data_IF_732666784823
#
_entry.id   IF_732666784823
#
_cell.length_a   1.000
_cell.length_b   1.000
_cell.length_c   1.000
_cell.angle_alpha   90.00
_cell.angle_beta   90.00
_cell.angle_gamma   90.00
#
_symmetry.space_group_name_H-M   'P 1'
#
loop_
_entity.id
_entity.type
_entity.pdbx_description
1 polymer ?
#
# COMPACT_ATOMS: atom_id res chain seq x y z
N UNK A 1 13.11 -78.44 -35.89
CA UNK A 1 13.67 -78.02 -34.83
C UNK A 1 13.57 -76.25 -34.81
N UNK A 2 13.01 -75.72 -34.03
CA UNK A 2 12.79 -74.35 -33.66
C UNK A 2 13.30 -73.63 -33.07
N UNK A 3 14.32 -73.07 -33.02
CA UNK A 3 15.20 -72.07 -31.95
C UNK A 3 14.05 -71.03 -31.23
N UNK A 4 14.76 -71.41 -30.35
CA UNK A 4 13.23 -69.96 -29.12
C UNK A 4 14.04 -68.69 -29.36
N UNK A 5 13.05 -67.25 -29.88
CA UNK A 5 13.21 -66.39 -29.36
C UNK A 5 13.41 -65.67 -28.30
N UNK A 6 14.36 -64.99 -28.40
CA UNK A 6 14.67 -64.27 -26.75
C UNK A 6 13.80 -62.80 -26.84
N UNK A 7 13.18 -62.65 -25.81
CA UNK A 7 11.91 -61.51 -25.42
C UNK A 7 13.19 -60.27 -25.80
N UNK A 8 12.99 -59.38 -26.27
CA UNK A 8 13.59 -57.86 -26.68
C UNK A 8 13.51 -57.09 -25.39
N UNK A 9 14.67 -56.78 -24.89
CA UNK A 9 14.81 -55.94 -23.58
C UNK A 9 14.40 -54.25 -24.07
N UNK A 10 13.44 -53.80 -23.18
CA UNK A 10 12.52 -52.43 -23.53
C UNK A 10 13.37 -51.67 -22.98
N UNK A 11 13.63 -50.59 -23.28
CA UNK A 11 14.81 -49.63 -23.40
C UNK A 11 13.36 -48.55 -22.23
N UNK A 12 13.72 -48.41 -21.11
CA UNK A 12 13.37 -47.81 -20.08
C UNK A 12 13.74 -46.40 -20.46
N UNK A 13 12.89 -45.18 -21.03
CA UNK A 13 13.46 -44.42 -20.91
C UNK A 13 13.26 -43.51 -19.60
N UNK A 14 13.93 -42.45 -19.05
CA UNK A 14 14.39 -41.96 -18.01
C UNK A 14 12.82 -40.79 -17.91
N UNK A 15 12.91 -40.61 -16.63
CA UNK A 15 11.49 -39.75 -16.97
C UNK A 15 12.70 -38.75 -16.62
N UNK A 16 11.68 -37.48 -17.45
CA UNK A 16 12.72 -36.41 -17.19
C UNK A 16 12.65 -35.86 -15.63
N UNK A 17 14.03 -35.47 -15.14
CA UNK A 17 14.22 -34.77 -13.74
C UNK A 17 13.62 -33.78 -13.82
N UNK A 18 12.58 -33.58 -12.73
CA UNK A 18 11.65 -32.37 -12.12
C UNK A 18 13.15 -31.72 -11.58
N UNK A 19 13.52 -30.96 -12.97
CA UNK A 19 14.48 -29.37 -11.61
C UNK A 19 13.54 -28.61 -11.96
N UNK A 20 13.20 -28.52 -10.44
CA UNK A 20 12.02 -27.05 -10.12
C UNK A 20 13.11 -25.87 -10.33
N UNK A 21 13.00 -24.89 -10.59
CA UNK A 21 13.51 -23.51 -11.11
C UNK A 21 14.21 -23.30 -10.27
N UNK A 22 15.30 -23.44 -9.76
CA UNK A 22 16.17 -22.54 -8.63
C UNK A 22 16.01 -21.44 -8.13
N UNK A 23 14.98 -21.04 -7.45
CA UNK A 23 14.94 -19.63 -7.05
C UNK A 23 15.89 -19.21 -6.74
N UNK A 24 16.61 -18.64 -7.72
CA UNK A 24 17.87 -16.91 -7.26
C UNK A 24 17.25 -16.33 -6.57
N UNK A 25 17.25 -16.18 -5.30
CA UNK A 25 17.12 -14.72 -4.31
C UNK A 25 17.32 -13.69 -4.64
N UNK A 26 16.77 -13.02 -5.58
CA UNK A 26 16.72 -11.63 -6.18
C UNK A 26 16.44 -10.64 -3.95
N UNK A 27 17.29 -10.23 -3.51
CA UNK A 27 16.89 -9.93 -2.17
C UNK A 27 16.40 -8.47 -2.21
N UNK A 28 15.95 -8.42 -3.66
CA UNK A 28 16.25 -6.57 -3.95
C UNK A 28 14.48 -6.48 -4.46
N UNK A 29 14.01 -8.06 -4.60
CA UNK A 29 12.41 -7.37 -5.18
C UNK A 29 11.35 -8.20 -4.95
N UNK A 30 11.07 -8.37 -3.05
CA UNK A 30 10.35 -8.62 -2.54
C UNK A 30 9.09 -8.07 -3.05
N UNK A 31 7.54 -9.00 -3.17
CA UNK A 31 6.36 -8.53 -3.72
C UNK A 31 5.99 -8.17 -2.48
N UNK A 32 4.91 -6.52 -2.56
CA UNK A 32 4.39 -6.24 -1.40
C UNK A 32 2.93 -6.70 -0.75
N UNK A 33 3.36 -7.33 -0.15
CA UNK A 33 2.21 -7.69 1.22
C UNK A 33 1.38 -7.26 1.57
N UNK A 34 -0.02 -7.27 2.34
CA UNK A 34 -0.87 -6.80 3.18
C UNK A 34 -0.92 -7.66 4.92
N UNK A 35 -0.15 -6.95 5.40
CA UNK A 35 -0.10 -7.80 7.11
C UNK A 35 -1.63 -7.08 7.52
N UNK A 36 -2.24 -8.38 8.04
CA UNK A 36 -3.43 -8.07 8.68
C UNK A 36 -3.04 -7.68 10.03
N UNK A 37 -4.12 -6.79 10.40
CA UNK A 37 -3.94 -5.89 11.99
C UNK A 37 -4.64 -7.04 12.55
N UNK A 38 -4.03 -6.90 13.79
CA UNK A 38 -4.07 -8.18 14.96
C UNK A 38 -4.74 -7.18 16.50
N UNK A 39 -4.51 -6.03 16.33
CA UNK A 39 -4.35 -5.37 17.26
C UNK A 39 -2.90 -4.50 17.55
N UNK A 40 -2.26 -5.17 16.96
CA UNK A 40 -0.73 -4.23 16.69
C UNK A 40 -0.69 -2.79 15.99
N UNK A 41 -2.01 -2.18 16.08
CA UNK A 41 -2.26 -1.04 15.11
C UNK A 41 -3.56 -0.53 15.94
N UNK A 42 -4.04 0.88 15.15
CA UNK A 42 -5.60 1.26 15.73
C UNK A 42 -6.67 0.09 14.70
N UNK A 43 -7.93 -0.14 15.62
CA UNK A 43 -8.78 -0.95 15.28
C UNK A 43 -9.28 -0.77 13.80
N UNK A 44 -9.32 0.55 13.47
CA UNK A 44 -9.92 1.09 12.20
C UNK A 44 -9.28 0.35 11.14
N UNK A 45 -7.78 0.35 11.08
CA UNK A 45 -6.71 -0.16 9.92
C UNK A 45 -7.12 -1.60 10.26
N UNK A 46 -7.44 -2.21 8.78
CA UNK A 46 -7.37 -3.79 8.80
C UNK A 46 -6.53 -4.53 8.36
N UNK A 47 -5.51 -3.87 6.86
CA UNK A 47 -4.56 -4.18 6.89
C UNK A 47 -3.41 -2.80 6.67
N UNK A 48 -2.01 -2.94 6.26
CA UNK A 48 -1.00 -2.08 6.20
C UNK A 48 -0.25 -3.13 5.60
N UNK A 49 0.73 -1.90 4.74
CA UNK A 49 2.03 -2.14 3.82
C UNK A 49 3.10 -1.46 4.13
N UNK A 50 3.88 -1.61 4.77
CA UNK A 50 5.16 -1.23 5.40
C UNK A 50 6.13 -1.01 4.56
N UNK A 51 6.72 0.53 4.22
CA UNK A 51 8.23 0.15 3.31
C UNK A 51 8.80 1.51 3.77
N UNK A 52 9.79 1.71 3.04
CA UNK A 52 11.06 2.44 3.78
C UNK A 52 10.80 4.04 4.15
N UNK A 53 9.78 4.70 3.15
CA UNK A 53 9.67 5.99 3.10
C UNK A 53 7.89 6.36 3.44
N UNK A 54 6.92 5.16 3.49
CA UNK A 54 6.18 5.37 3.65
C UNK A 54 5.04 4.13 4.11
N UNK A 55 3.74 4.72 5.16
CA UNK A 55 3.14 3.28 5.13
C UNK A 55 1.98 3.75 4.66
N UNK A 56 1.47 2.37 4.78
CA UNK A 56 0.00 2.48 3.85
C UNK A 56 -0.82 1.98 4.67
N UNK A 57 -2.01 2.48 5.18
CA UNK A 57 -3.05 1.72 5.89
C UNK A 57 -4.54 1.46 5.49
N UNK A 58 -5.34 0.98 5.42
CA UNK A 58 -6.11 0.03 4.57
C UNK A 58 -7.24 0.10 5.51
N UNK A 59 -8.74 1.06 5.37
CA UNK A 59 -9.48 1.14 6.56
C UNK A 59 -10.88 0.94 5.45
N UNK A 60 -11.67 0.78 6.19
CA UNK A 60 -13.57 1.04 5.49
C UNK A 60 -13.71 2.14 5.13
N UNK A 61 -13.24 3.28 5.45
CA UNK A 61 -13.28 4.65 4.82
C UNK A 61 -12.01 4.91 3.54
N UNK A 62 -11.03 4.09 3.15
CA UNK A 62 -10.32 4.50 2.39
C UNK A 62 -8.91 4.14 2.83
N UNK A 63 -7.61 4.61 2.00
CA UNK A 63 -6.41 4.24 2.74
C UNK A 63 -5.62 5.60 2.99
N UNK A 64 -4.84 5.26 3.71
CA UNK A 64 -3.80 6.36 4.25
C UNK A 64 -2.49 6.41 3.76
N UNK A 65 -1.62 7.27 3.54
CA UNK A 65 -0.43 7.07 3.03
C UNK A 65 0.54 7.71 3.94
N UNK A 66 1.41 7.22 5.37
CA UNK A 66 1.89 8.50 6.08
C UNK A 66 3.32 7.97 5.58
N UNK A 67 3.44 9.11 4.64
CA UNK A 67 4.91 9.40 4.23
C UNK A 67 5.82 10.06 5.06
N UNK A 68 7.08 9.14 5.29
CA UNK A 68 8.46 10.12 6.00
C UNK A 68 9.68 10.18 5.38
N UNK A 69 10.14 11.59 5.40
CA UNK A 69 11.48 12.28 4.74
C UNK A 69 12.93 12.04 6.01
N UNK A 70 13.19 11.99 6.00
CA UNK A 70 14.60 12.94 6.81
C UNK A 70 14.58 14.23 6.84
N UNK A 71 14.73 14.41 7.68
CA UNK A 71 14.47 16.42 7.96
C UNK A 71 16.10 16.91 7.01
N UNK A 72 16.06 18.02 6.07
CA UNK A 72 17.30 18.54 5.43
C UNK A 72 18.31 19.25 6.32
N UNK A 73 18.05 19.53 7.49
CA UNK A 73 18.40 20.38 8.45
C UNK A 73 19.64 19.33 9.71
N UNK A 74 19.26 18.20 9.23
CA UNK A 74 20.51 17.35 10.49
C UNK A 74 21.36 16.54 9.40
N UNK A 75 22.60 16.57 9.59
CA UNK A 75 23.71 15.02 8.73
C UNK A 75 23.17 13.59 9.87
N UNK A 76 23.25 12.66 9.01
CA UNK A 76 22.97 11.36 9.27
C UNK A 76 23.82 11.05 10.64
N UNK A 77 23.37 11.33 11.42
CA UNK A 77 24.52 11.31 12.31
C UNK A 77 24.24 9.29 12.99
N UNK A 78 25.03 8.40 12.50
CA UNK A 78 24.87 7.33 12.43
C UNK A 78 25.01 7.34 14.37
N UNK A 79 24.53 6.28 14.89
CA UNK A 79 24.58 6.43 16.06
C UNK A 79 25.74 5.35 17.13
N UNK A 80 26.72 6.81 17.29
CA UNK A 80 28.29 6.55 17.87
C UNK A 80 27.46 6.14 19.26
N UNK A 81 27.66 4.79 19.72
CA UNK A 81 27.61 4.06 21.05
C UNK A 81 28.96 4.59 21.66
N UNK A 82 28.28 5.64 22.27
CA UNK A 82 29.68 6.25 23.76
C UNK A 82 29.05 6.14 24.72
N UNK A 83 29.01 5.11 25.24
CA UNK A 83 29.27 4.25 26.88
C UNK A 83 30.39 5.36 26.79
N UNK A 84 29.91 6.51 27.64
CA UNK A 84 30.44 7.71 28.34
C UNK A 84 30.57 7.28 30.12
N UNK A 85 31.24 6.64 30.97
CA UNK A 85 31.55 6.90 32.27
C UNK A 85 32.28 8.00 32.85
N UNK A 86 31.47 8.38 32.77
CA UNK A 86 31.24 10.04 33.77
C UNK A 86 31.18 10.24 35.32
N UNK A 87 31.63 9.50 36.24
CA UNK A 87 31.47 10.36 37.39
C UNK A 87 31.00 11.11 37.78
N UNK A 88 30.48 11.71 38.50
CA UNK A 88 29.20 12.87 38.87
C UNK A 88 30.18 14.34 39.95
N UNK A 89 30.13 15.17 39.10
CA UNK A 89 30.80 16.58 39.86
C UNK A 89 29.84 16.86 40.75
N UNK A 90 29.95 17.47 41.75
CA UNK A 90 29.18 17.91 42.88
C UNK A 90 28.58 19.17 42.69
N UNK A 91 27.61 19.49 43.37
CA UNK A 91 26.32 20.00 43.39
C UNK A 91 26.81 22.01 43.76
N UNK A 92 26.99 23.34 43.04
CA UNK A 92 26.83 24.65 43.54
C UNK A 92 26.48 25.34 42.38
N UNK A 93 25.33 26.10 42.99
CA UNK A 93 24.93 27.67 41.72
C UNK A 93 24.00 27.28 40.66
N UNK A 94 22.71 27.93 41.13
CA UNK A 94 21.38 27.74 40.56
C UNK A 94 21.67 28.56 38.89
N UNK A 95 21.66 28.29 37.76
CA UNK A 95 21.26 28.74 36.39
C UNK A 95 19.63 28.57 36.32
N UNK A 96 19.27 29.66 35.34
CA UNK A 96 17.30 29.32 35.20
C UNK A 96 18.06 28.75 33.97
N UNK A 97 16.50 27.04 34.52
CA UNK A 97 16.57 26.31 33.38
C UNK A 97 15.83 27.27 32.11
N UNK A 98 16.59 27.31 31.24
CA UNK A 98 16.90 27.67 29.66
C UNK A 98 15.76 26.41 29.27
N UNK A 99 14.50 26.51 29.18
CA UNK A 99 13.59 25.90 28.42
C UNK A 99 14.11 25.25 27.18
N UNK A 100 14.23 24.12 27.47
CA UNK A 100 14.13 23.07 26.34
C UNK A 100 14.04 22.87 25.32
N UNK A 101 13.83 23.53 24.19
CA UNK A 101 13.41 23.12 22.92
C UNK A 101 13.30 21.82 22.72
N UNK A 102 11.89 20.38 23.20
CA UNK A 102 12.19 19.34 22.76
C UNK A 102 13.18 19.18 21.09
N UNK A 103 13.95 18.83 20.65
CA UNK A 103 14.60 18.19 19.37
C UNK A 103 13.86 17.67 18.01
N UNK A 104 13.47 18.93 17.37
CA UNK A 104 12.81 18.35 16.48
C UNK A 104 13.13 16.89 16.08
N UNK A 105 11.96 16.06 15.87
CA UNK A 105 12.55 14.81 15.33
C UNK A 105 13.36 14.96 14.28
N UNK A 106 13.80 13.90 13.38
CA UNK A 106 15.53 13.53 12.34
C UNK A 106 14.23 13.26 11.37
N UNK A 107 13.07 13.20 11.18
CA UNK A 107 12.07 13.17 10.14
C UNK A 107 10.89 13.97 10.34
N UNK A 108 10.86 14.69 8.98
CA UNK A 108 9.33 15.12 8.91
C UNK A 108 8.55 13.81 8.13
N UNK A 109 6.92 13.74 8.73
CA UNK A 109 5.76 12.96 8.44
C UNK A 109 4.47 13.93 8.16
N UNK A 110 3.88 13.44 7.01
CA UNK A 110 3.26 14.08 6.09
C UNK A 110 1.83 12.86 6.23
N UNK A 111 0.68 13.04 6.36
CA UNK A 111 -0.48 11.76 6.13
C UNK A 111 -1.27 12.64 4.92
N UNK A 112 -1.45 11.72 4.02
CA UNK A 112 -2.44 11.95 3.13
C UNK A 112 -3.73 10.06 2.84
N UNK A 113 -4.39 10.93 2.93
CA UNK A 113 -5.88 9.90 2.76
C UNK A 113 -6.49 10.20 1.70
N UNK A 114 -6.37 9.19 1.14
CA UNK A 114 -7.69 8.41 -0.51
C UNK A 114 -9.07 8.23 0.27
N UNK A 115 -9.64 9.01 0.11
CA UNK A 115 -10.88 9.07 0.59
C UNK A 115 -12.02 8.13 -0.46
N UNK A 116 -12.96 7.59 -0.12
CA UNK A 116 -14.00 6.90 -0.80
C UNK A 116 -15.17 7.01 -0.72
N UNK A 117 -15.44 8.25 -1.29
CA UNK A 117 -16.52 9.75 -1.41
C UNK A 117 -17.92 8.86 -1.99
N UNK A 118 -19.16 8.63 -0.37
CA UNK A 118 -20.19 7.87 -0.64
C UNK A 118 -20.04 6.38 -0.64
N UNK A 119 -18.71 5.84 -0.17
CA UNK A 119 -19.08 4.49 -0.58
C UNK A 119 -20.03 3.91 0.62
N UNK A 120 -19.93 2.25 0.73
CA UNK A 120 -20.93 2.04 1.65
C UNK A 120 -19.96 1.94 3.20
N UNK A 121 -20.24 2.65 4.14
CA UNK A 121 -19.34 2.89 5.28
C UNK A 121 -19.48 1.33 5.93
N UNK A 122 -19.86 -0.22 5.65
CA UNK A 122 -19.67 -0.99 6.24
C UNK A 122 -18.69 -1.76 5.91
N UNK A 123 -18.45 -1.73 4.07
CA UNK A 123 -17.09 -1.96 3.30
C UNK A 123 -16.03 -2.18 4.04
N UNK A 124 -15.45 -3.37 4.61
CA UNK A 124 -13.89 -3.95 5.07
C UNK A 124 -13.50 -4.32 3.77
N UNK A 125 -12.05 -3.96 4.38
CA UNK A 125 -11.04 -5.09 3.10
C UNK A 125 -10.86 -6.27 3.85
N UNK A 126 -10.90 -7.43 2.74
CA UNK A 126 -10.87 -8.96 3.08
C UNK A 126 -9.63 -9.47 2.82
N UNK A 127 -8.53 -9.64 3.28
CA UNK A 127 -7.13 -10.62 2.51
C UNK A 127 -7.64 -11.83 1.52
N UNK A 128 -7.04 -11.99 0.56
CA UNK A 128 -7.53 -12.60 -0.44
C UNK A 128 -5.56 -13.02 -0.82
N UNK A 129 -5.78 -14.61 -1.12
CA UNK A 129 -4.54 -14.65 -1.59
C UNK A 129 -3.37 -14.80 -0.72
N UNK A 130 -3.86 -15.41 0.61
CA UNK A 130 -2.97 -15.74 1.94
C UNK A 130 -1.24 -16.23 1.42
N UNK A 131 -0.21 -15.83 2.12
CA UNK A 131 1.17 -16.14 1.53
C UNK A 131 1.73 -16.68 2.25
N UNK A 132 2.78 -17.65 2.39
CA UNK A 132 3.66 -18.23 3.10
C UNK A 132 4.44 -17.56 4.25
N UNK A 133 4.51 -15.94 3.78
CA UNK A 133 5.57 -15.08 4.76
C UNK A 133 4.61 -14.54 6.14
N UNK A 134 5.22 -14.51 7.15
CA UNK A 134 4.51 -14.20 8.01
C UNK A 134 5.46 -13.05 8.78
N UNK A 135 4.45 -12.11 9.66
CA UNK A 135 5.11 -10.87 10.02
C UNK A 135 5.40 -11.30 11.91
N UNK A 136 6.31 -10.90 12.42
CA UNK A 136 6.07 -10.66 14.02
C UNK A 136 6.62 -9.18 14.53
N UNK A 137 6.05 -8.94 15.74
CA UNK A 137 6.61 -7.76 16.21
C UNK A 137 7.23 -8.13 17.52
N UNK A 138 8.04 -7.69 17.67
CA UNK A 138 8.98 -8.16 19.23
C UNK A 138 8.95 -6.94 19.99
N UNK A 139 7.97 -6.19 19.97
CA UNK A 139 7.86 -5.09 20.53
C UNK A 139 7.22 -5.31 22.18
N UNK A 140 8.17 -4.37 23.14
CA UNK A 140 7.53 -4.02 24.54
C UNK A 140 7.55 -5.66 25.38
N UNK A 141 7.00 -5.70 26.06
CA UNK A 141 7.07 -6.96 26.84
C UNK A 141 6.79 -8.57 26.55
N UNK A 142 6.83 -9.09 26.48
CA UNK A 142 6.70 -10.97 25.44
C UNK A 142 4.99 -10.73 25.72
N UNK A 143 4.12 -10.17 26.60
CA UNK A 143 2.92 -10.35 26.35
C UNK A 143 2.12 -8.81 25.17
N UNK A 144 3.26 -8.47 24.90
CA UNK A 144 2.55 -6.74 23.92
C UNK A 144 2.98 -7.53 22.80
N UNK A 145 3.61 -8.64 22.65
CA UNK A 145 4.02 -9.16 20.97
C UNK A 145 3.04 -9.79 19.97
N UNK A 146 3.49 -9.24 18.79
CA UNK A 146 2.07 -9.67 17.94
C UNK A 146 2.89 -10.84 17.07
N UNK A 147 3.05 -12.24 17.18
CA UNK A 147 3.32 -12.90 16.41
C UNK A 147 2.95 -13.41 15.34
N UNK A 148 3.26 -14.49 14.25
CA UNK A 148 2.22 -15.30 13.41
C UNK A 148 1.27 -13.86 12.42
N UNK A 149 1.53 -12.66 12.43
CA UNK A 149 0.76 -11.98 11.46
C UNK A 149 0.72 -12.42 10.32
N UNK A 150 -0.36 -12.72 9.48
CA UNK A 150 -0.72 -13.54 8.35
C UNK A 150 -0.84 -12.38 7.21
N UNK A 151 -0.19 -12.37 6.00
CA UNK A 151 0.03 -11.64 5.13
C UNK A 151 -0.54 -12.37 3.84
N UNK A 152 -1.16 -11.49 2.71
CA UNK A 152 -1.67 -11.50 1.68
C UNK A 152 -1.11 -11.21 0.03
N UNK A 153 -1.52 -11.30 -0.93
CA UNK A 153 -0.99 -10.81 -1.66
C UNK A 153 -2.01 -9.83 -2.50
N UNK A 154 -3.51 -9.96 -1.80
CA UNK A 154 -4.29 -9.10 -2.29
C UNK A 154 -5.44 -8.84 -1.01
N UNK A 155 -5.85 -7.73 -1.13
CA UNK A 155 -7.63 -6.78 -0.47
C UNK A 155 -8.65 -6.77 -1.07
N UNK A 156 -9.53 -6.98 -0.93
CA UNK A 156 -10.94 -6.68 -1.61
C UNK A 156 -11.97 -6.20 -0.81
N UNK A 157 -12.06 -5.34 -1.04
CA UNK A 157 -12.76 -4.37 -0.70
C UNK A 157 -14.60 -4.64 -1.84
N UNK A 158 -15.99 -5.65 -1.17
CA UNK A 158 -16.41 -6.00 -1.53
C UNK A 158 -17.75 -4.92 -1.84
N UNK A 159 -18.66 -4.65 -2.47
CA UNK A 159 -19.72 -3.67 -2.99
C UNK A 159 -19.57 -2.57 -2.24
N UNK A 160 -18.07 -1.83 -2.56
CA UNK A 160 -17.48 -0.78 -2.11
C UNK A 160 -18.73 0.46 -2.73
N UNK A 161 -19.18 0.25 -3.41
CA UNK A 161 -19.95 1.31 -3.87
C UNK A 161 -21.37 -0.06 -4.72
N UNK A 162 -21.98 0.47 -4.85
CA UNK A 162 -23.35 -0.53 -5.51
C UNK A 162 -22.70 -1.38 -6.55
N UNK A 163 -22.95 -2.68 -6.54
CA UNK A 163 -22.31 -3.06 -7.79
C UNK A 163 -20.93 -3.17 -8.10
N UNK A 164 -20.34 -2.96 -7.36
CA UNK A 164 -18.83 -2.44 -7.70
C UNK A 164 -17.71 -2.76 -6.22
N UNK A 165 -16.87 -3.58 -6.63
CA UNK A 165 -15.97 -3.81 -5.68
C UNK A 165 -14.85 -3.17 -6.01
N UNK A 166 -13.76 -3.42 -4.61
CA UNK A 166 -11.85 -2.82 -5.33
C UNK A 166 -11.61 -3.37 -4.64
N UNK A 167 -10.23 -3.74 -5.39
CA UNK A 167 -9.56 -4.83 -5.78
C UNK A 167 -8.42 -3.92 -5.40
N UNK A 168 -7.03 -4.19 -4.06
CA UNK A 168 -5.59 -3.58 -4.31
C UNK A 168 -4.53 -5.29 -4.11
N UNK A 169 -4.00 -4.91 -4.74
CA UNK A 169 -2.71 -6.09 -5.52
C UNK A 169 -1.40 -5.37 -5.28
N UNK A 170 -0.07 -6.55 -4.94
CA UNK A 170 1.11 -6.14 -5.16
C UNK A 170 1.70 -6.43 -6.01
N UNK A 171 2.48 -5.53 -6.49
CA UNK A 171 3.61 -6.48 -7.55
C UNK A 171 5.10 -6.51 -7.16
N UNK A 172 6.05 -6.67 -7.72
CA UNK A 172 7.48 -6.11 -7.71
C UNK A 172 7.52 -4.75 -7.29
N UNK A 173 7.43 -4.26 -5.81
CA UNK A 173 7.76 -2.59 -5.82
C UNK A 173 6.65 -2.03 -6.48
N UNK A 174 5.17 -2.20 -6.76
CA UNK A 174 4.46 -1.47 -7.05
C UNK A 174 2.89 -2.19 -6.35
N UNK A 175 2.04 -1.10 -5.99
CA UNK A 175 0.95 -1.17 -5.51
C UNK A 175 -0.14 -0.94 -6.53
N UNK A 176 -1.18 -2.05 -7.38
CA UNK A 176 -1.59 -1.48 -8.38
C UNK A 176 -3.23 -1.82 -7.43
N UNK A 177 -4.34 -1.70 -8.00
CA UNK A 177 -5.48 -1.59 -7.82
C UNK A 177 -6.83 -1.44 -9.03
N UNK A 178 -8.32 -2.09 -9.08
CA UNK A 178 -9.09 -2.56 -10.05
C UNK A 178 -9.90 -2.16 -9.24
N UNK A 179 -11.22 -1.42 -10.05
CA UNK A 179 -12.46 -1.60 -10.09
C UNK A 179 -12.94 -2.60 -10.46
N UNK A 180 -14.00 -3.47 -10.36
CA UNK A 180 -14.50 -4.39 -10.92
C UNK A 180 -16.05 -3.83 -10.68
N UNK A 181 -16.51 -3.52 -12.03
CA UNK A 181 -17.74 -2.87 -11.96
C UNK A 181 -18.86 -4.00 -12.78
N UNK A 182 -20.12 -4.75 -11.69
CA UNK A 182 -20.99 -5.97 -12.12
C UNK A 182 -21.83 -5.05 -13.25
N UNK A 183 -21.83 -5.82 -13.91
CA UNK A 183 -23.27 -5.86 -15.20
C UNK A 183 -24.40 -5.17 -14.30
N UNK A 184 -24.97 -4.09 -14.29
CA UNK A 184 -25.80 -3.05 -14.35
C UNK A 184 -25.34 -1.90 -13.58
N UNK A 185 -23.96 -2.14 -12.86
CA UNK A 185 -23.47 -1.11 -12.13
C UNK A 185 -23.28 0.29 -12.99
N UNK A 186 -23.58 1.32 -11.95
CA UNK A 186 -22.74 2.38 -12.50
C UNK A 186 -21.27 2.76 -12.43
N UNK A 187 -20.23 2.80 -13.13
CA UNK A 187 -18.46 3.42 -12.77
C UNK A 187 -19.01 4.79 -12.54
N UNK A 188 -19.61 5.62 -12.87
CA UNK A 188 -20.03 6.92 -12.01
C UNK A 188 -20.07 7.13 -10.68
N UNK A 189 -20.53 6.23 -10.00
CA UNK A 189 -20.63 6.28 -8.62
C UNK A 189 -18.82 6.26 -8.06
N UNK A 190 -17.98 5.65 -8.56
CA UNK A 190 -16.75 5.69 -8.39
C UNK A 190 -16.58 7.15 -8.08
N UNK A 191 -16.15 7.63 -6.98
CA UNK A 191 -15.86 9.08 -6.31
C UNK A 191 -15.02 9.08 -5.36
N UNK A 192 -13.31 9.71 -5.88
CA UNK A 192 -12.22 9.46 -4.61
C UNK A 192 -12.06 11.02 -4.56
N UNK A 193 -11.09 10.70 -3.11
CA UNK A 193 -10.58 12.33 -3.29
C UNK A 193 -9.26 12.23 -2.23
N UNK A 194 -7.83 13.24 -2.71
CA UNK A 194 -7.14 12.98 -1.36
C UNK A 194 -7.20 14.15 0.00
N UNK A 195 -7.22 13.86 0.59
CA UNK A 195 -7.35 14.49 1.55
C UNK A 195 -6.03 14.68 2.33
N UNK A 196 -5.33 15.90 2.39
CA UNK A 196 -4.01 15.66 3.19
C UNK A 196 -2.85 16.38 1.97
N UNK A 197 -3.58 15.93 0.74
CA UNK A 197 -2.93 16.57 -0.34
C UNK A 197 -3.12 18.31 -0.65
N UNK A 198 -1.22 18.95 -1.19
CA UNK A 198 -1.16 20.42 -1.64
C UNK A 198 -2.35 20.59 -2.67
N UNK A 199 -2.04 19.72 -3.92
CA UNK A 199 -2.83 19.45 -5.27
C UNK A 199 -3.12 18.38 -5.47
N UNK A 200 -4.11 18.51 -6.28
CA UNK A 200 -4.30 17.24 -7.21
C UNK A 200 -4.82 17.62 -8.80
N UNK A 201 -4.10 17.06 -9.55
CA UNK A 201 -4.38 17.73 -10.85
C UNK A 201 -4.19 16.66 -12.20
N UNK A 202 -4.43 16.95 -13.05
CA UNK A 202 -4.38 16.02 -14.50
C UNK A 202 -3.03 16.97 -15.29
N UNK A 203 -2.01 15.84 -15.71
CA UNK A 203 -0.71 16.56 -16.32
C UNK A 203 -1.20 16.36 -18.00
N UNK A 204 -0.63 16.91 -18.82
CA UNK A 204 -0.61 16.58 -20.23
C UNK A 204 -0.82 15.30 -20.81
N UNK A 205 -0.50 14.68 -20.57
CA UNK A 205 -0.41 13.01 -20.43
C UNK A 205 -1.80 12.63 -19.92
N UNK A 206 -2.60 13.05 -19.30
CA UNK A 206 -3.28 12.20 -18.22
C UNK A 206 -3.63 11.76 -17.20
N UNK A 207 -2.30 11.43 -16.84
CA UNK A 207 -1.79 11.12 -15.43
C UNK A 207 -2.63 11.68 -14.32
N UNK A 208 -2.67 11.58 -13.25
CA UNK A 208 -3.01 12.38 -11.78
C UNK A 208 -2.47 12.59 -10.85
N UNK A 209 -1.64 13.88 -10.49
CA UNK A 209 -0.66 13.74 -10.09
C UNK A 209 -1.27 14.53 -8.86
N UNK A 210 -0.75 13.87 -7.41
CA UNK A 210 -0.91 14.11 -6.34
C UNK A 210 0.41 15.02 -5.48
N UNK A 211 0.41 15.73 -5.35
CA UNK A 211 1.07 17.16 -4.46
C UNK A 211 1.18 17.21 -2.59
N UNK A 212 2.45 17.17 -2.36
CA UNK A 212 2.56 17.09 -0.86
C UNK A 212 3.66 17.84 -0.21
N UNK A 213 3.31 18.85 0.67
CA UNK A 213 4.98 19.06 1.29
C UNK A 213 6.25 18.43 1.49
N UNK A 214 5.63 17.03 1.28
CA UNK A 214 7.43 16.32 1.50
C UNK A 214 7.17 15.52 0.12
N UNK A 215 6.53 15.94 -0.94
CA UNK A 215 6.92 15.66 -2.24
C UNK A 215 4.94 14.76 -2.61
N UNK A 216 5.77 13.95 -3.79
CA UNK A 216 4.84 14.05 -4.58
C UNK A 216 4.35 12.57 -5.48
N UNK A 217 3.26 11.88 -5.62
CA UNK A 217 2.76 11.09 -6.63
C UNK A 217 1.87 11.13 -7.93
N UNK A 218 2.02 10.04 -8.39
CA UNK A 218 1.45 10.34 -10.03
C UNK A 218 0.92 8.75 -10.43
N UNK A 219 -0.17 9.02 -10.48
CA UNK A 219 -1.19 8.31 -10.74
C UNK A 219 -0.64 7.69 -12.15
N UNK A 220 -0.83 6.45 -13.26
CA UNK A 220 -0.50 6.64 -14.33
C UNK A 220 -1.83 6.52 -15.03
N UNK A 221 -2.20 6.69 -16.28
CA UNK A 221 -3.25 6.85 -17.46
C UNK A 221 -4.05 5.57 -16.97
N UNK A 222 -5.45 5.35 -16.82
CA UNK A 222 -6.19 4.32 -16.40
C UNK A 222 -6.44 3.79 -17.68
N UNK A 223 -6.93 2.20 -17.79
CA UNK A 223 -7.31 1.33 -17.94
C UNK A 223 -8.31 0.71 -17.85
N UNK A 224 -9.06 0.08 -18.93
CA UNK A 224 -10.04 -0.22 -18.90
C UNK A 224 -10.82 -1.31 -19.89
N UNK A 225 -11.34 -2.22 -19.55
CA UNK A 225 -11.80 -3.71 -20.53
C UNK A 225 -12.70 -4.18 -20.05
N UNK A 226 -13.42 -5.25 -20.91
CA UNK A 226 -14.32 -6.17 -20.72
C UNK A 226 -13.83 -7.52 -21.43
N UNK A 227 -14.26 -8.39 -21.01
CA UNK A 227 -13.93 -9.79 -21.36
C UNK A 227 -15.39 -10.38 -22.31
N UNK A 228 -15.03 -9.92 -23.41
CA UNK A 228 -15.91 -10.47 -23.74
C UNK A 228 -15.58 -11.90 -25.15
N UNK A 229 -16.50 -12.90 -24.48
CA UNK A 229 -16.23 -14.46 -25.22
C UNK A 229 -14.71 -15.09 -25.21
N UNK A 230 -13.55 -14.70 -24.35
CA UNK A 230 -12.82 -15.01 -24.08
C UNK A 230 -11.37 -14.09 -24.14
N UNK A 231 -12.11 -12.85 -24.99
CA UNK A 231 -11.00 -12.07 -25.50
C UNK A 231 -11.43 -10.46 -24.51
N UNK A 232 -10.82 -9.89 -24.82
CA UNK A 232 -10.13 -8.88 -23.89
C UNK A 232 -10.46 -7.60 -24.55
N UNK A 233 -11.44 -7.09 -24.46
CA UNK A 233 -11.40 -5.91 -25.37
C UNK A 233 -11.42 -4.46 -24.36
N UNK A 234 -10.70 -3.72 -25.26
CA UNK A 234 -10.39 -2.36 -24.31
C UNK A 234 -11.30 -1.62 -24.22
N UNK A 235 -11.46 -0.79 -23.37
CA UNK A 235 -13.11 0.44 -23.01
C UNK A 235 -12.03 1.75 -23.05
N UNK A 236 -12.22 2.77 -23.79
CA UNK A 236 -12.19 3.84 -23.30
C UNK A 236 -11.95 4.72 -22.42
N UNK A 237 -11.17 5.19 -21.55
CA UNK A 237 -11.05 6.21 -20.01
C UNK A 237 -10.04 6.63 -19.88
N UNK A 238 -10.72 7.69 -18.95
CA UNK A 238 -9.62 8.84 -18.50
C UNK A 238 -10.01 9.73 -17.09
N UNK A 239 -9.20 9.83 -16.40
CA UNK A 239 -9.62 10.56 -15.38
C UNK A 239 -10.53 11.85 -15.33
N UNK A 240 -11.79 11.75 -14.52
CA UNK A 240 -12.32 13.14 -14.54
C UNK A 240 -12.33 13.80 -12.78
N UNK A 241 -11.98 15.34 -13.09
CA UNK A 241 -11.58 15.69 -11.93
C UNK A 241 -12.92 16.76 -11.53
N UNK A 242 -13.48 16.71 -10.56
CA UNK A 242 -14.72 17.50 -10.61
C UNK A 242 -14.64 18.94 -10.28
N UNK A 243 -15.71 19.86 -10.65
CA UNK A 243 -15.09 21.10 -11.06
C UNK A 243 -15.31 21.82 -9.78
N UNK A 244 -16.26 21.01 -8.95
CA UNK A 244 -16.99 22.42 -7.44
C UNK A 244 -15.97 21.36 -6.61
N UNK A 245 -15.12 22.23 -5.57
CA UNK A 245 -14.52 21.92 -4.73
C UNK A 245 -15.95 20.77 -3.28
N UNK A 246 -15.76 20.01 -2.69
CA UNK A 246 -15.82 19.12 -2.03
C UNK A 246 -15.57 20.02 -0.25
N UNK A 247 -16.71 20.13 0.18
CA UNK A 247 -16.89 20.76 1.51
C UNK A 247 -16.70 19.61 2.26
N UNK A 248 -15.44 19.64 3.22
CA UNK A 248 -15.71 18.90 4.82
C UNK A 248 -15.85 19.50 5.72
N UNK A 249 -16.79 19.03 6.87
CA UNK A 249 -17.44 20.16 7.71
C UNK A 249 -16.66 20.24 8.92
N UNK A 250 -15.01 19.81 8.18
CA UNK A 250 -14.08 19.86 9.52
C UNK A 250 -13.07 21.40 9.19
N UNK A 251 -13.67 22.29 10.25
CA UNK A 251 -13.24 23.38 10.48
C UNK A 251 -11.46 23.46 10.92
N UNK A 252 -11.21 22.55 11.34
CA UNK A 252 -9.59 22.67 12.33
C UNK A 252 -8.67 21.88 10.98
N UNK A 253 -8.99 21.49 9.68
CA UNK A 253 -8.16 21.42 8.55
C UNK A 253 -7.84 22.37 7.47
N UNK A 254 -6.59 22.41 8.09
CA UNK A 254 -5.50 23.13 7.28
C UNK A 254 -5.70 23.03 5.59
N UNK A 255 -6.27 21.90 5.15
CA UNK A 255 -6.52 21.46 3.62
C UNK A 255 -7.48 22.09 3.24
N UNK A 256 -7.28 23.15 2.01
CA UNK A 256 -8.17 23.58 1.13
C UNK A 256 -8.73 22.66 0.11
N UNK A 257 -10.21 22.30 0.36
CA UNK A 257 -11.03 21.50 -0.42
C UNK A 257 -10.73 20.68 -1.47
N UNK A 258 -10.29 19.41 -1.39
CA UNK A 258 -9.89 18.25 -1.95
C UNK A 258 -10.86 18.34 -3.13
N UNK A 259 -10.62 18.31 -4.35
CA UNK A 259 -11.50 18.14 -5.41
C UNK A 259 -12.17 16.82 -5.33
N UNK A 260 -13.08 16.29 -5.46
CA UNK A 260 -12.76 14.99 -5.81
C UNK A 260 -12.80 14.51 -7.35
N UNK A 261 -12.64 13.37 -7.63
CA UNK A 261 -12.12 12.49 -8.47
C UNK A 261 -12.70 10.89 -9.08
N UNK A 262 -13.08 10.79 -10.29
CA UNK A 262 -13.75 9.60 -10.82
C UNK A 262 -12.76 9.42 -12.08
N UNK A 263 -14.05 8.75 -12.61
CA UNK A 263 -13.57 8.06 -14.52
C UNK A 263 -14.41 8.53 -15.48
N UNK A 264 -14.27 8.98 -16.37
CA UNK A 264 -15.27 8.89 -17.61
C UNK A 264 -15.21 7.83 -18.56
N UNK A 265 -16.00 6.57 -18.41
CA UNK A 265 -15.80 5.64 -19.44
C UNK A 265 -16.48 5.79 -20.54
N UNK A 266 -15.90 5.63 -21.96
CA UNK A 266 -16.75 5.50 -23.32
C UNK A 266 -17.45 4.36 -23.28
N UNK A 267 -17.83 4.00 -24.41
CA UNK A 267 -19.34 3.22 -24.36
C UNK A 267 -18.23 1.87 -24.53
N UNK A 268 -19.36 1.03 -23.63
CA UNK A 268 -19.02 -0.52 -23.06
C UNK A 268 -20.38 -1.51 -22.81
N UNK A 269 -20.64 -2.60 -22.73
CA UNK A 269 -21.91 -3.70 -22.50
C UNK A 269 -21.88 -3.39 -20.99
N UNK A 270 -23.21 -2.32 -21.20
CA UNK A 270 -23.60 -2.84 -19.52
C UNK A 270 -24.13 -4.35 -19.13
N UNK A 271 -23.98 -4.90 -19.91
CA UNK A 271 -24.47 -6.33 -19.58
C UNK A 271 -23.38 -7.03 -19.11
N UNK A 272 -22.32 -7.06 -19.38
CA UNK A 272 -21.08 -7.07 -18.75
C UNK A 272 -20.48 -6.78 -18.16
N UNK A 273 -19.43 -7.57 -17.34
CA UNK A 273 -18.29 -6.70 -16.25
C UNK A 273 -17.61 -5.91 -16.58
N UNK A 274 -17.25 -5.11 -16.55
CA UNK A 274 -15.98 -3.92 -17.18
C UNK A 274 -15.30 -3.51 -16.08
N UNK A 275 -13.79 -4.33 -16.41
CA UNK A 275 -12.93 -3.69 -15.43
C UNK A 275 -11.96 -2.13 -15.53
N UNK A 276 -12.10 -1.30 -14.68
CA UNK A 276 -11.12 -0.33 -14.63
C UNK A 276 -9.73 -0.61 -14.13
N UNK A 277 -8.77 -0.33 -13.99
CA UNK A 277 -7.22 -0.40 -13.86
C UNK A 277 -6.68 0.68 -13.96
N UNK A 278 -6.79 1.60 -12.79
CA UNK A 278 -6.47 2.99 -12.96
C UNK A 278 -5.07 2.50 -12.56
N UNK A 279 -3.86 1.73 -13.31
CA UNK A 279 -2.18 1.82 -12.99
C UNK A 279 -2.05 2.26 -11.94
N UNK A 280 -0.86 2.05 -11.81
CA UNK A 280 0.14 2.19 -10.33
C UNK A 280 0.03 3.20 -9.54
N UNK A 281 -0.75 3.26 -8.07
CA UNK A 281 -0.33 4.47 -6.73
C UNK A 281 0.73 3.99 -6.01
N UNK A 282 1.46 3.00 -5.99
CA UNK A 282 3.10 3.66 -5.26
C UNK A 282 3.99 3.07 -5.33
N UNK A 283 5.40 3.45 -5.13
CA UNK A 283 6.16 2.42 -5.46
C UNK A 283 7.05 2.54 -4.00
N UNK A 284 6.86 0.97 -3.58
CA UNK A 284 7.37 0.99 -2.01
C UNK A 284 8.25 0.16 -2.08
N UNK A 285 9.22 0.35 -1.32
CA UNK A 285 10.69 -0.47 -1.26
C UNK A 285 10.44 -0.75 0.10
N UNK A 286 11.14 -2.12 0.14
CA UNK A 286 10.89 -2.78 1.79
C UNK A 286 12.46 -1.86 2.35
N UNK A 287 12.28 -1.80 3.34
CA UNK A 287 13.87 -1.88 4.46
C UNK A 287 13.60 -3.21 4.54
N UNK A 288 14.51 -4.21 4.05
CA UNK A 288 15.60 -5.09 5.06
C UNK A 288 16.94 -5.35 3.63
N UNK A 289 17.78 -5.46 5.10
CA UNK A 289 19.40 -5.86 4.70
C UNK A 289 19.18 -7.55 4.98
N UNK A 290 20.69 -7.65 4.59
CA UNK A 290 21.18 -8.97 5.44
C UNK A 290 21.67 -8.93 7.08
N UNK A 291 21.09 -7.74 7.68
CA UNK A 291 21.44 -7.49 9.12
C UNK A 291 20.16 -7.72 10.17
N UNK A 292 19.88 -7.67 11.47
CA UNK A 292 18.76 -7.64 12.23
C UNK A 292 17.90 -5.98 12.14
N UNK A 293 16.55 -6.06 11.40
CA UNK A 293 16.43 -4.95 11.08
C UNK A 293 15.49 -4.65 12.27
N UNK A 294 15.34 -3.32 13.22
CA UNK A 294 14.70 -3.28 14.73
C UNK A 294 13.33 -2.06 14.13
N UNK A 295 12.28 -2.36 13.57
CA UNK A 295 11.01 -1.38 13.46
C UNK A 295 10.95 -0.35 15.18
N UNK A 296 11.57 0.89 15.07
CA UNK A 296 11.16 1.94 15.85
C UNK A 296 10.80 2.38 15.74
N UNK A 297 9.13 2.58 16.46
CA UNK A 297 8.14 3.73 16.65
C UNK A 297 7.15 3.81 15.70
N UNK A 298 5.48 3.69 15.37
CA UNK A 298 4.60 3.60 14.85
C UNK A 298 3.46 4.58 15.71
N UNK A 299 3.49 6.46 15.55
CA UNK A 299 2.85 6.40 16.03
C UNK A 299 1.80 7.51 14.81
N UNK A 300 0.31 6.84 15.27
CA UNK A 300 -0.84 7.00 14.39
C UNK A 300 -1.34 8.30 15.43
N UNK A 301 -0.86 9.40 14.87
CA UNK A 301 -2.09 10.74 15.58
C UNK A 301 -3.18 10.55 15.13
N UNK A 302 -4.11 11.12 15.93
CA UNK A 302 -5.94 10.79 16.74
C UNK A 302 -6.11 11.89 15.52
N UNK A 303 -6.59 11.82 14.92
CA UNK A 303 -7.17 13.18 14.53
C UNK A 303 -9.14 12.88 14.36
#
# INVERSE_FOLDING_TARGET
PTAPQTPASQSVVPAPANTAPALKPDFGQLPLYFVENRGQLDERVAFYIQGSDKTLYFTSEGVTFALTRPSPDEPIRSPKSTISNRRAPDNTHGRPLAHSRSPKPPYSRWAVKLDFVGANPNARPVGQDLTEAVISYFKGKPDEWHTGLRTYSRILYTNLWPGIDLVYYGTENELKYEFVVRPGADPKQIRLTYRGATDVRLNAAGQLEVTTPLGGFTDDVPTAYQDIDGQRVTVPIAYALEQTPFTFLDPKSAIQNPKPYGFRVGDYDPARSLVLDPAVLVYAGYIGGAGSDEGHDIAVDGA
#
